data_IF_267025884018
#
_entry.id   IF_267025884018
#
_cell.length_a   1.000
_cell.length_b   1.000
_cell.length_c   1.000
_cell.angle_alpha   90.00
_cell.angle_beta   90.00
_cell.angle_gamma   90.00
#
_symmetry.space_group_name_H-M   'P 1'
#
loop_
_entity.id
_entity.type
_entity.pdbx_description
1 polymer ?
#
# COMPACT_ATOMS: atom_id res chain seq x y z
N UNK A 1 -70.02 38.81 20.91
CA UNK A 1 -69.82 37.66 19.26
C UNK A 1 -68.14 37.04 19.32
N UNK A 2 -67.82 36.27 19.42
CA UNK A 2 -66.71 35.48 19.63
C UNK A 2 -66.80 34.61 18.25
N UNK A 3 -65.90 34.92 17.30
CA UNK A 3 -65.45 33.67 16.76
C UNK A 3 -64.54 32.65 17.04
N UNK A 4 -64.55 31.83 16.89
CA UNK A 4 -63.63 30.74 17.34
C UNK A 4 -62.96 30.66 16.04
N UNK A 5 -61.72 30.75 15.91
CA UNK A 5 -60.81 30.10 14.61
C UNK A 5 -60.42 28.38 14.87
N UNK A 6 -61.03 27.33 14.53
CA UNK A 6 -60.67 25.95 14.17
C UNK A 6 -59.23 26.01 13.39
N UNK A 7 -58.82 25.59 14.53
CA UNK A 7 -57.18 25.15 13.56
C UNK A 7 -57.44 23.40 13.49
N UNK A 8 -57.55 23.53 11.84
CA UNK A 8 -57.40 22.12 11.45
C UNK A 8 -56.54 21.39 11.98
N UNK A 9 -56.34 20.28 12.75
CA UNK A 9 -55.74 19.39 13.44
C UNK A 9 -55.01 18.17 12.58
N UNK A 10 -55.51 17.95 11.36
CA UNK A 10 -55.54 17.41 10.44
C UNK A 10 -53.79 17.70 9.67
N UNK A 11 -53.61 18.71 9.32
CA UNK A 11 -52.57 19.20 8.42
C UNK A 11 -51.08 19.39 9.42
N UNK A 12 -51.38 19.07 10.85
CA UNK A 12 -50.00 18.99 11.01
C UNK A 12 -49.57 17.71 11.12
N UNK A 13 -50.40 16.79 11.13
CA UNK A 13 -50.25 15.20 11.04
C UNK A 13 -49.61 14.76 9.48
N UNK A 14 -50.15 15.42 8.59
CA UNK A 14 -49.73 14.45 7.22
C UNK A 14 -48.00 15.33 7.15
N UNK A 15 -47.78 16.83 7.55
CA UNK A 15 -46.05 16.97 7.43
C UNK A 15 -45.08 16.35 8.46
N UNK A 16 -45.73 16.17 9.96
CA UNK A 16 -44.82 14.92 10.36
C UNK A 16 -44.71 13.60 10.04
N UNK A 17 -45.32 12.63 9.17
CA UNK A 17 -45.40 11.88 8.48
C UNK A 17 -44.75 11.66 6.97
N UNK A 18 -44.98 13.20 6.39
CA UNK A 18 -43.20 12.98 5.31
C UNK A 18 -42.13 13.50 5.34
N UNK A 19 -41.95 14.22 6.96
CA UNK A 19 -40.53 14.24 7.37
C UNK A 19 -39.99 12.96 7.40
N UNK A 20 -40.96 12.21 8.41
CA UNK A 20 -40.60 10.94 9.22
C UNK A 20 -40.56 9.77 7.86
N UNK A 21 -40.77 9.54 6.96
CA UNK A 21 -40.94 8.88 5.82
C UNK A 21 -39.24 9.23 5.31
N UNK A 22 -39.53 10.51 4.84
CA UNK A 22 -37.64 11.16 4.58
C UNK A 22 -36.95 10.55 5.17
N UNK A 23 -36.76 10.74 6.45
CA UNK A 23 -36.06 10.18 7.21
C UNK A 23 -35.62 9.19 7.20
N UNK A 24 -36.55 8.09 7.18
CA UNK A 24 -36.78 6.67 6.92
C UNK A 24 -36.01 6.21 5.95
N UNK A 25 -36.29 7.11 4.33
CA UNK A 25 -36.26 6.77 3.33
C UNK A 25 -34.58 7.33 3.30
N UNK A 26 -33.71 8.18 3.66
CA UNK A 26 -32.44 9.22 3.71
C UNK A 26 -31.52 7.33 4.83
N UNK A 27 -32.64 7.19 5.99
CA UNK A 27 -31.68 5.62 6.43
C UNK A 27 -31.46 4.48 5.48
N UNK A 28 -32.78 4.28 4.63
CA UNK A 28 -32.87 3.04 4.11
C UNK A 28 -32.40 3.35 3.35
N UNK A 29 -31.60 4.43 2.25
CA UNK A 29 -30.48 4.54 1.01
C UNK A 29 -29.16 4.05 1.99
N UNK A 30 -28.94 3.92 3.10
CA UNK A 30 -27.23 3.80 3.43
C UNK A 30 -27.11 2.91 4.01
N UNK A 31 -27.78 1.57 3.61
CA UNK A 31 -27.70 0.27 4.36
C UNK A 31 -27.69 -0.64 3.32
N UNK A 32 -27.01 -1.01 2.48
CA UNK A 32 -26.34 -2.08 1.89
C UNK A 32 -24.71 -2.20 0.70
N UNK A 33 -24.08 -0.97 1.40
CA UNK A 33 -22.69 -1.11 0.73
C UNK A 33 -21.93 -2.27 1.29
N UNK A 34 -21.89 -3.19 1.41
CA UNK A 34 -20.80 -4.51 1.80
C UNK A 34 -19.25 -3.24 2.25
N UNK A 35 -19.64 -3.63 3.63
CA UNK A 35 -18.01 -2.45 3.92
C UNK A 35 -16.65 -3.07 3.52
N UNK A 36 -16.09 -2.55 2.81
CA UNK A 36 -14.73 -2.74 1.79
C UNK A 36 -14.00 -3.94 2.64
N UNK A 37 -13.42 -4.70 1.96
CA UNK A 37 -12.43 -5.68 2.77
C UNK A 37 -11.06 -5.04 2.16
N UNK A 38 -10.79 -5.79 3.22
CA UNK A 38 -9.02 -5.62 3.19
C UNK A 38 -8.06 -6.61 3.10
N UNK A 39 -6.99 -5.96 2.67
CA UNK A 39 -6.01 -7.63 2.59
C UNK A 39 -4.84 -6.64 3.17
N UNK A 40 -4.35 -7.05 4.21
CA UNK A 40 -2.80 -6.46 4.97
C UNK A 40 -1.37 -7.30 4.36
N UNK A 41 -0.72 -6.47 4.09
CA UNK A 41 0.91 -6.50 4.09
C UNK A 41 2.15 -6.31 4.80
N UNK A 42 2.54 -6.77 5.55
CA UNK A 42 3.37 -6.16 6.44
C UNK A 42 4.53 -7.67 6.64
N UNK A 43 6.14 -7.51 6.90
CA UNK A 43 6.51 -8.54 7.24
C UNK A 43 7.12 -8.69 8.77
N UNK A 44 6.68 -7.15 9.29
CA UNK A 44 6.54 -7.33 10.79
C UNK A 44 5.44 -7.80 11.26
N UNK A 45 5.19 -8.98 11.71
CA UNK A 45 3.75 -9.55 12.17
C UNK A 45 3.38 -9.18 13.53
N UNK A 46 4.08 -8.36 14.59
CA UNK A 46 3.56 -7.88 15.79
C UNK A 46 2.80 -6.15 14.98
N UNK A 47 3.32 -5.78 14.14
CA UNK A 47 2.74 -4.72 13.71
C UNK A 47 1.56 -4.93 12.79
N UNK A 48 1.95 -6.15 12.02
CA UNK A 48 0.65 -6.66 10.92
C UNK A 48 -0.49 -6.71 11.84
N UNK A 49 -0.33 -7.75 12.86
CA UNK A 49 -1.36 -7.81 14.31
C UNK A 49 -2.34 -6.88 14.53
N UNK A 50 -1.65 -6.03 14.89
CA UNK A 50 -2.10 -4.69 16.04
C UNK A 50 -2.69 -4.18 14.62
N UNK A 51 -2.39 -3.66 13.70
CA UNK A 51 -3.08 -3.14 12.21
C UNK A 51 -4.18 -4.18 11.91
N UNK A 52 -3.94 -5.49 12.00
CA UNK A 52 -5.60 -6.67 11.90
C UNK A 52 -6.25 -5.68 13.00
N UNK A 53 -5.89 -6.34 14.41
CA UNK A 53 -6.96 -5.92 15.25
C UNK A 53 -7.68 -4.50 15.43
N UNK A 54 -7.14 -3.32 14.69
CA UNK A 54 -7.60 -2.31 14.77
C UNK A 54 -8.11 -1.74 13.89
N UNK A 55 -8.39 -2.43 12.30
CA UNK A 55 -8.88 -2.45 11.08
C UNK A 55 -10.51 -3.03 11.44
N UNK A 56 -10.24 -4.35 12.17
CA UNK A 56 -11.55 -5.36 12.80
C UNK A 56 -12.48 -4.75 13.39
N UNK A 57 -12.08 -3.45 13.99
CA UNK A 57 -13.44 -2.84 14.53
C UNK A 57 -14.48 -1.93 13.64
N UNK A 58 -13.53 -1.96 11.79
CA UNK A 58 -14.71 -1.57 11.24
C UNK A 58 -15.00 -1.79 10.33
N UNK A 59 -13.81 -2.58 9.32
CA UNK A 59 -13.62 -3.73 8.44
C UNK A 59 -12.81 -5.22 8.36
N UNK A 60 -13.68 -6.17 7.46
CA UNK A 60 -13.64 -7.04 7.12
C UNK A 60 -12.25 -7.10 6.44
N UNK A 61 -11.42 -7.75 7.66
CA UNK A 61 -10.02 -7.82 7.00
C UNK A 61 -9.50 -9.63 6.73
N UNK A 62 -9.22 -10.22 5.33
CA UNK A 62 -9.82 -10.55 4.64
C UNK A 62 -8.03 -11.71 4.12
N UNK A 63 -7.26 -11.16 4.88
CA UNK A 63 -5.93 -11.64 5.05
C UNK A 63 -4.86 -10.84 5.31
N UNK A 64 -3.70 -11.55 6.13
CA UNK A 64 -2.58 -10.56 6.29
C UNK A 64 -1.38 -11.53 5.47
N UNK A 65 -0.33 -11.14 4.79
CA UNK A 65 0.30 -11.51 4.39
C UNK A 65 2.21 -10.70 4.47
N UNK A 66 3.12 -11.15 4.82
CA UNK A 66 4.31 -11.05 4.67
C UNK A 66 5.58 -10.45 3.89
N UNK A 67 4.93 -10.78 2.63
CA UNK A 67 5.71 -10.04 1.34
C UNK A 67 4.67 -9.73 0.44
N UNK A 68 5.85 -9.23 -0.92
CA UNK A 68 5.10 -9.35 -1.71
C UNK A 68 4.24 -9.91 -2.85
N UNK A 69 5.06 -11.27 -3.05
CA UNK A 69 4.66 -12.07 -4.31
C UNK A 69 3.29 -12.62 -3.08
N UNK A 70 3.46 -13.25 -1.60
CA UNK A 70 2.60 -13.94 -0.77
C UNK A 70 0.83 -12.59 -1.33
N UNK A 71 1.64 -11.25 -1.54
CA UNK A 71 0.22 -10.56 -1.14
C UNK A 71 -0.26 -10.70 -2.93
N UNK A 72 0.71 -10.47 -4.04
CA UNK A 72 -0.16 -10.55 -5.14
C UNK A 72 -1.25 -11.89 -5.06
N UNK A 73 -0.37 -13.28 -4.71
CA UNK A 73 -1.29 -14.26 -4.88
C UNK A 73 -2.39 -14.01 -3.94
N UNK A 74 -2.42 -13.52 -2.92
CA UNK A 74 -4.15 -13.18 -1.80
C UNK A 74 -4.41 -12.13 -2.68
N UNK A 75 -4.42 -11.34 -3.34
CA UNK A 75 -5.12 -9.97 -3.83
C UNK A 75 -5.82 -10.22 -5.04
N UNK A 76 -5.05 -11.57 -5.67
CA UNK A 76 -5.93 -12.29 -7.00
C UNK A 76 -6.99 -13.63 -6.10
N UNK A 77 -6.80 -13.76 -5.75
CA UNK A 77 -7.45 -15.16 -4.60
C UNK A 77 -8.92 -14.61 -4.01
N UNK A 78 -8.10 -13.65 -3.08
CA UNK A 78 -9.38 -12.97 -2.23
C UNK A 78 -9.99 -11.76 -2.78
N UNK A 79 -9.66 -11.08 -3.69
CA UNK A 79 -10.28 -9.93 -4.30
C UNK A 79 -10.57 -9.01 -3.30
N UNK A 80 -9.89 -8.28 -2.41
CA UNK A 80 -9.98 -7.27 -1.72
C UNK A 80 -10.23 -6.04 -2.69
N UNK A 81 -10.83 -5.46 -1.27
CA UNK A 81 -11.37 -3.65 -2.28
C UNK A 81 -10.71 -2.78 -1.92
N UNK A 82 -9.34 -3.49 -0.61
CA UNK A 82 -8.66 -2.37 -0.20
C UNK A 82 -7.03 -2.85 0.15
N UNK A 83 -6.15 -2.78 0.09
CA UNK A 83 -5.08 -3.30 0.28
C UNK A 83 -4.06 -2.40 1.05
N UNK A 84 -3.38 -2.89 2.43
CA UNK A 84 -2.97 -1.82 2.86
C UNK A 84 -1.65 -2.17 2.73
N UNK A 85 -0.39 -1.81 2.56
CA UNK A 85 0.82 -2.77 2.31
C UNK A 85 1.86 -1.97 2.72
N UNK A 86 2.86 -2.10 3.56
CA UNK A 86 4.02 -1.81 3.79
C UNK A 86 4.66 -1.35 2.31
N UNK A 87 5.51 -0.33 2.28
CA UNK A 87 6.42 -0.19 1.03
C UNK A 87 7.92 -1.47 1.21
N UNK A 88 8.38 -1.26 2.40
CA UNK A 88 9.45 -2.19 2.19
C UNK A 88 9.69 -3.49 2.65
N UNK A 89 8.69 -4.74 2.09
CA UNK A 89 9.04 -5.69 2.02
C UNK A 89 9.97 -6.58 1.25
N UNK A 90 10.20 -8.05 2.04
CA UNK A 90 11.21 -8.98 1.48
C UNK A 90 10.88 -9.63 0.07
N UNK A 91 11.28 -9.89 -0.73
CA UNK A 91 11.09 -10.62 -1.85
C UNK A 91 10.97 -9.81 -3.01
N UNK A 92 9.86 -9.16 -2.71
CA UNK A 92 9.23 -8.14 -3.61
C UNK A 92 8.17 -6.60 -2.68
N UNK A 93 9.20 -5.72 -3.10
CA UNK A 93 8.29 -4.70 -2.22
C UNK A 93 6.77 -4.37 -2.69
N UNK A 94 6.08 -3.48 -1.64
CA UNK A 94 4.75 -3.11 -1.61
C UNK A 94 4.65 -2.14 -3.13
N UNK A 95 5.30 -1.79 -3.43
CA UNK A 95 5.07 -0.61 -4.42
C UNK A 95 4.81 -1.61 -5.55
N UNK A 96 5.88 -2.43 -6.22
CA UNK A 96 6.32 -3.14 -7.21
C UNK A 96 5.38 -4.16 -6.99
N UNK A 97 4.62 -5.15 -6.41
CA UNK A 97 3.78 -5.81 -5.88
C UNK A 97 2.06 -4.91 -6.33
N UNK A 98 2.51 -3.56 -5.61
CA UNK A 98 0.85 -3.26 -5.93
C UNK A 98 0.51 -2.86 -7.85
N UNK A 99 2.06 -2.80 -8.78
CA UNK A 99 1.50 -2.16 -10.09
C UNK A 99 1.55 -3.79 -10.63
N UNK A 100 2.00 -4.88 -10.07
CA UNK A 100 1.17 -6.14 -10.57
C UNK A 100 0.12 -6.30 -10.35
N UNK A 101 -0.43 -6.66 -9.26
CA UNK A 101 -1.65 -6.54 -9.14
C UNK A 101 -2.45 -5.54 -9.90
N UNK A 102 -2.46 -4.39 -9.90
CA UNK A 102 -3.06 -3.68 -10.42
C UNK A 102 -3.34 -3.83 -12.35
N UNK A 103 -2.35 -4.53 -12.89
CA UNK A 103 -2.79 -5.00 -14.09
C UNK A 103 -3.91 -6.08 -14.51
N UNK A 104 -3.81 -6.23 -13.73
CA UNK A 104 -4.90 -7.61 -13.00
C UNK A 104 -6.36 -7.30 -12.74
N UNK A 105 -6.16 -6.53 -11.57
CA UNK A 105 -6.91 -5.87 -10.72
C UNK A 105 -7.09 -4.20 -10.43
N UNK A 106 -7.58 -3.99 -11.81
CA UNK A 106 -7.27 -2.38 -12.04
C UNK A 106 -8.12 -1.07 -10.41
N UNK A 107 -9.10 -1.91 -9.88
CA UNK A 107 -9.95 -1.62 -9.30
C UNK A 107 -9.94 -1.04 -7.71
N UNK A 108 -8.61 -2.24 -7.57
CA UNK A 108 -8.12 -1.98 -5.99
C UNK A 108 -7.34 -1.15 -5.57
N UNK A 109 -7.62 -0.84 -4.18
CA UNK A 109 -7.08 0.61 -3.84
C UNK A 109 -6.13 0.30 -2.81
N UNK A 110 -5.43 1.00 -2.62
CA UNK A 110 -3.89 0.73 -1.71
C UNK A 110 -3.83 1.95 -1.00
N UNK A 111 -3.50 1.62 0.03
CA UNK A 111 -2.48 2.43 1.09
C UNK A 111 -1.39 1.93 1.64
N UNK A 112 -0.29 2.84 1.43
CA UNK A 112 1.34 2.34 1.94
C UNK A 112 1.44 2.99 3.32
N UNK A 113 1.87 1.70 3.97
CA UNK A 113 2.53 1.90 4.82
C UNK A 113 4.38 2.17 4.52
N UNK A 114 4.93 3.30 5.74
CA UNK A 114 6.57 3.59 5.12
C UNK A 114 7.10 3.72 6.35
N UNK A 115 7.91 4.15 7.04
CA UNK A 115 9.41 4.15 7.84
C UNK A 115 9.55 5.59 7.74
N UNK A 116 9.83 5.85 6.41
CA UNK A 116 10.34 6.82 5.62
C UNK A 116 9.51 8.14 4.92
N UNK A 117 9.95 9.21 5.43
CA UNK A 117 9.17 10.13 4.82
C UNK A 117 9.59 10.73 3.35
N UNK A 118 9.54 9.70 2.63
CA UNK A 118 10.37 9.46 1.12
C UNK A 118 9.45 10.41 -0.12
N UNK A 119 9.45 11.66 -0.51
CA UNK A 119 8.48 12.05 -1.66
C UNK A 119 8.66 11.34 -2.76
N UNK A 120 9.53 10.95 -3.45
CA UNK A 120 10.33 10.02 -4.54
C UNK A 120 9.45 8.45 -4.40
N UNK A 121 9.29 8.00 -3.24
CA UNK A 121 8.09 7.03 -3.33
C UNK A 121 7.07 7.06 -3.09
N UNK A 122 6.75 8.45 -2.59
CA UNK A 122 4.76 8.75 -2.79
C UNK A 122 4.75 9.01 -4.35
N UNK A 123 5.49 9.74 -4.72
CA UNK A 123 5.25 10.39 -6.54
C UNK A 123 5.16 8.63 -7.06
N UNK A 124 6.06 8.19 -6.72
CA UNK A 124 6.22 6.38 -7.80
C UNK A 124 4.88 6.04 -7.31
N UNK A 125 4.03 6.01 -5.91
CA UNK A 125 3.16 5.26 -5.47
C UNK A 125 1.63 5.99 -5.61
N UNK A 126 1.91 7.21 -6.24
CA UNK A 126 0.90 8.11 -7.36
C UNK A 126 0.54 7.44 -8.51
N UNK A 127 1.47 7.16 -9.41
CA UNK A 127 1.13 7.06 -10.64
C UNK A 127 0.11 5.75 -10.22
N UNK A 128 0.10 4.89 -9.08
CA UNK A 128 -1.10 3.39 -9.25
C UNK A 128 -2.66 4.51 -8.95
N UNK A 129 -2.61 5.61 -9.50
CA UNK A 129 -3.94 6.51 -8.92
C UNK A 129 -4.30 6.80 -7.52
N UNK A 130 -4.99 7.32 -7.18
CA UNK A 130 -5.66 7.75 -5.53
C UNK A 130 -5.22 6.41 -4.96
N UNK A 131 -3.85 7.00 -4.12
CA UNK A 131 -3.51 6.15 -2.97
C UNK A 131 -3.33 6.80 -1.77
N UNK A 132 -3.43 6.15 -0.57
CA UNK A 132 -2.99 6.72 0.97
C UNK A 132 -1.70 6.36 0.43
N UNK A 133 -0.43 7.56 1.42
CA UNK A 133 0.50 7.18 1.71
C UNK A 133 0.58 7.59 3.47
N UNK A 134 1.01 6.69 3.92
CA UNK A 134 0.75 6.86 5.71
C UNK A 134 2.28 6.34 6.29
N UNK A 135 2.89 7.10 7.29
CA UNK A 135 3.83 6.76 7.95
C UNK A 135 3.64 5.74 9.24
N UNK A 136 4.57 4.69 8.95
CA UNK A 136 4.12 3.69 10.23
C UNK A 136 3.91 4.40 11.72
N UNK A 137 4.56 5.32 11.74
CA UNK A 137 4.69 6.25 13.12
C UNK A 137 3.31 7.39 12.93
N UNK A 138 2.49 7.27 12.46
CA UNK A 138 1.42 8.44 12.36
C UNK A 138 0.16 7.51 13.22
N UNK A 139 -0.76 8.33 13.58
CA UNK A 139 -1.62 7.70 14.34
C UNK A 139 -2.58 7.04 13.43
N UNK A 140 -3.80 6.18 14.02
CA UNK A 140 -4.57 5.46 13.83
C UNK A 140 -5.94 6.25 13.39
N UNK A 141 -6.08 7.79 13.99
CA UNK A 141 -6.74 8.78 12.90
C UNK A 141 -6.01 8.94 11.67
N UNK A 142 -4.89 9.38 11.70
CA UNK A 142 -3.92 9.31 10.19
C UNK A 142 -4.71 8.68 9.37
N UNK A 143 -4.54 7.45 9.66
CA UNK A 143 -4.68 5.63 8.80
C UNK A 143 -6.03 6.07 8.58
N UNK A 144 -7.58 6.11 9.53
CA UNK A 144 -8.48 6.49 9.09
C UNK A 144 -9.08 7.17 8.28
N UNK A 145 -8.15 8.40 8.13
CA UNK A 145 -8.04 9.60 7.29
C UNK A 145 -7.75 9.07 6.06
N UNK A 146 -6.48 8.75 5.80
CA UNK A 146 -6.04 7.91 4.43
C UNK A 146 -6.94 7.09 3.73
N UNK A 147 -7.69 6.30 4.87
CA UNK A 147 -8.73 5.10 4.36
C UNK A 147 -9.78 6.04 4.00
N UNK A 148 -10.53 6.65 4.70
CA UNK A 148 -11.78 7.41 3.79
C UNK A 148 -11.23 8.14 2.64
N UNK A 149 -10.25 9.15 2.52
CA UNK A 149 -9.96 9.62 0.71
C UNK A 149 -10.37 8.59 0.05
N UNK A 150 -9.08 7.30 0.31
CA UNK A 150 -8.69 6.89 -1.17
C UNK A 150 -10.37 5.88 -1.37
N UNK A 151 -10.90 5.30 -0.18
CA UNK A 151 -12.47 5.05 -0.61
C UNK A 151 -13.37 6.23 -1.83
N UNK A 152 -13.04 7.25 -1.14
CA UNK A 152 -13.68 8.80 -2.32
C UNK A 152 -12.90 8.78 -3.20
N UNK A 153 -11.66 7.96 -3.76
CA UNK A 153 -11.21 8.30 -5.01
C UNK A 153 -9.92 9.34 -4.88
N UNK A 154 -9.90 9.88 -3.82
CA UNK A 154 -8.68 10.91 -3.05
C UNK A 154 -7.54 10.41 -2.85
N UNK A 155 -6.48 11.12 -3.20
CA UNK A 155 -5.08 10.62 -2.57
C UNK A 155 -4.80 11.28 -1.22
N UNK A 156 -4.46 10.63 -0.06
CA UNK A 156 -3.84 11.07 1.08
C UNK A 156 -2.77 10.99 1.40
N UNK A 157 -1.62 11.98 1.83
CA UNK A 157 -0.39 12.19 1.97
C UNK A 157 -0.29 12.96 3.09
N UNK A 158 0.75 12.70 3.92
CA UNK A 158 1.29 13.39 4.96
C UNK A 158 1.70 14.99 4.24
N UNK A 159 1.19 15.43 5.73
CA UNK A 159 1.33 17.09 5.12
C UNK A 159 2.44 17.51 4.89
N UNK A 160 4.14 17.22 5.36
CA UNK A 160 5.53 17.43 4.65
C UNK A 160 5.57 17.15 3.34
N UNK A 161 4.68 15.93 2.54
CA UNK A 161 5.24 15.95 1.12
C UNK A 161 4.09 16.40 0.33
N UNK A 162 3.08 17.55 0.97
CA UNK A 162 2.10 18.25 0.08
C UNK A 162 2.58 19.28 -0.01
N UNK A 163 3.76 19.91 0.75
CA UNK A 163 4.46 21.06 0.14
C UNK A 163 5.54 21.16 -0.85
N UNK A 164 5.74 19.87 -1.17
CA UNK A 164 6.80 19.64 -1.89
C UNK A 164 6.40 20.03 -3.71
N UNK A 165 7.93 20.28 -4.68
CA UNK A 165 7.39 20.57 -5.80
C UNK A 165 6.98 18.97 -6.46
N UNK A 166 6.19 18.94 -6.21
CA UNK A 166 5.31 17.42 -7.00
C UNK A 166 5.64 17.16 -8.43
N UNK A 167 6.01 18.33 -9.66
CA UNK A 167 6.09 18.13 -10.40
C UNK A 167 7.52 17.51 -11.12
N UNK A 168 8.52 18.30 -10.05
CA UNK A 168 9.98 18.03 -10.45
C UNK A 168 9.85 16.29 -9.70
N UNK A 169 9.59 16.07 -8.27
CA UNK A 169 9.36 14.56 -7.80
C UNK A 169 8.43 13.91 -8.62
N UNK A 170 7.33 14.07 -9.20
CA UNK A 170 7.14 12.84 -10.14
C UNK A 170 7.65 13.09 -11.27
N UNK A 171 8.35 13.57 -11.65
CA UNK A 171 9.30 13.20 -13.14
C UNK A 171 10.80 12.85 -12.38
N UNK A 172 11.42 12.98 -11.69
CA UNK A 172 11.99 12.03 -11.51
C UNK A 172 11.88 10.45 -10.87
N UNK A 173 10.70 10.28 -10.10
CA UNK A 173 10.11 9.09 -9.79
C UNK A 173 9.79 8.56 -11.19
N UNK A 174 9.28 8.91 -12.28
CA UNK A 174 8.86 8.36 -13.30
C UNK A 174 10.39 8.29 -14.16
N UNK A 175 11.35 8.76 -14.30
CA UNK A 175 12.70 8.75 -14.86
C UNK A 175 13.61 7.38 -13.91
N UNK A 176 13.55 6.97 -12.70
CA UNK A 176 13.72 6.10 -12.54
C UNK A 176 12.92 5.22 -12.61
N UNK A 177 12.08 4.40 -12.67
CA UNK A 177 10.73 3.73 -12.92
C UNK A 177 11.26 3.65 -14.62
N UNK A 178 11.39 4.22 -15.55
CA UNK A 178 12.10 3.67 -16.40
C UNK A 178 13.56 3.18 -17.13
N UNK A 179 14.13 3.84 -15.89
CA UNK A 179 15.51 3.32 -15.87
C UNK A 179 16.19 1.79 -15.72
N UNK A 180 15.11 1.28 -14.65
CA UNK A 180 15.16 -0.25 -14.85
C UNK A 180 13.71 -1.31 -14.72
N UNK A 181 13.94 -2.09 -15.74
CA UNK A 181 12.88 -3.22 -15.78
C UNK A 181 12.52 -3.62 -14.60
N UNK A 182 10.85 -3.45 -14.65
CA UNK A 182 10.47 -4.60 -13.18
C UNK A 182 11.41 -6.24 -12.89
N UNK A 183 11.60 -6.63 -13.87
CA UNK A 183 13.11 -7.92 -13.60
C UNK A 183 14.39 -7.49 -12.63
N UNK A 184 14.79 -6.35 -13.41
CA UNK A 184 16.16 -5.66 -12.90
C UNK A 184 15.67 -5.29 -11.32
N UNK A 185 14.34 -4.81 -11.01
CA UNK A 185 14.22 -4.10 -9.83
C UNK A 185 14.05 -5.38 -8.80
N UNK A 186 13.77 -6.86 -9.31
CA UNK A 186 13.59 -8.06 -8.62
C UNK A 186 15.27 -8.31 -8.11
N UNK A 187 15.91 -8.26 -9.36
CA UNK A 187 17.51 -8.20 -9.19
C UNK A 187 18.24 -7.63 -8.14
N UNK A 188 18.12 -6.46 -8.35
CA UNK A 188 18.71 -5.42 -7.38
C UNK A 188 17.90 -5.53 -6.22
N UNK A 189 16.99 -5.84 -5.49
CA UNK A 189 16.17 -5.84 -4.18
C UNK A 189 16.67 -6.94 -3.83
N UNK A 190 16.70 -8.65 -4.28
CA UNK A 190 17.01 -9.56 -3.73
C UNK A 190 18.67 -9.63 -3.58
N UNK A 191 19.32 -8.93 -4.19
CA UNK A 191 20.68 -9.07 -3.96
C UNK A 191 21.09 -8.07 -2.81
N UNK A 192 20.59 -6.71 -2.54
CA UNK A 192 20.56 -5.97 -1.78
C UNK A 192 19.68 -6.18 -0.35
N UNK A 193 19.12 -7.74 -0.49
CA UNK A 193 18.78 -8.24 0.48
C UNK A 193 19.74 -9.37 1.19
N UNK A 194 20.85 -9.39 0.37
CA UNK A 194 22.19 -10.08 0.51
C UNK A 194 21.81 -11.88 0.72
N UNK A 195 20.51 -11.87 -0.62
CA UNK A 195 20.50 -13.01 -1.16
C UNK A 195 21.64 -13.75 -2.43
N UNK A 196 22.02 -14.86 -1.94
CA UNK A 196 23.23 -16.01 -2.90
C UNK A 196 22.18 -15.57 -4.52
N UNK A 197 23.25 -15.65 -5.39
CA UNK A 197 22.97 -15.62 -6.53
C UNK A 197 21.81 -17.27 -7.23
N UNK A 198 22.49 -17.91 -6.53
CA UNK A 198 21.69 -19.12 -6.83
C UNK A 198 19.95 -19.23 -6.05
N UNK A 199 19.96 -18.52 -5.47
CA UNK A 199 18.53 -18.80 -4.37
C UNK A 199 17.68 -17.28 -5.18
N UNK A 200 18.72 -16.52 -5.56
CA UNK A 200 17.72 -15.22 -6.40
C UNK A 200 17.75 -16.01 -7.96
N UNK A 201 18.25 -17.07 -8.35
CA UNK A 201 18.30 -17.62 -9.58
C UNK A 201 16.75 -18.38 -9.53
N UNK A 202 16.52 -19.01 -8.53
CA UNK A 202 15.28 -19.99 -7.89
C UNK A 202 14.07 -19.33 -7.85
N UNK A 203 14.17 -18.22 -7.20
CA UNK A 203 12.81 -17.57 -6.50
C UNK A 203 12.60 -16.49 -8.02
N UNK A 204 13.48 -16.22 -9.04
CA UNK A 204 13.20 -15.90 -9.89
C UNK A 204 12.90 -16.95 -11.27
N UNK A 205 12.69 -17.88 -11.18
CA UNK A 205 12.96 -18.64 -12.42
C UNK A 205 13.47 -18.56 -13.74
N UNK A 206 15.13 -17.98 -12.84
CA UNK A 206 15.86 -17.82 -13.94
C UNK A 206 17.23 -18.60 -13.75
N UNK A 207 18.38 -18.92 -14.67
CA UNK A 207 19.57 -19.22 -14.32
C UNK A 207 20.29 -18.45 -13.53
N UNK A 208 21.92 -18.95 -13.23
CA UNK A 208 22.55 -18.43 -12.35
C UNK A 208 23.50 -17.02 -13.49
N UNK A 209 23.27 -17.57 -14.49
CA UNK A 209 23.88 -16.89 -15.72
C UNK A 209 23.52 -16.15 -16.22
N UNK A 210 21.90 -16.03 -15.78
CA UNK A 210 21.38 -14.68 -16.25
C UNK A 210 20.92 -13.91 -15.04
N UNK A 211 20.93 -14.06 -14.16
CA UNK A 211 20.96 -12.92 -12.94
C UNK A 211 22.18 -12.44 -12.83
N UNK A 212 23.40 -13.08 -13.54
CA UNK A 212 24.17 -12.47 -13.40
C UNK A 212 24.97 -11.39 -14.43
N UNK A 213 24.50 -11.94 -15.42
CA UNK A 213 24.30 -10.69 -17.01
C UNK A 213 23.36 -9.64 -16.28
N UNK A 214 21.91 -9.73 -16.12
CA UNK A 214 21.57 -8.64 -15.17
C UNK A 214 22.06 -7.84 -14.26
N UNK A 215 23.11 -8.15 -13.08
CA UNK A 215 23.78 -7.54 -12.46
C UNK A 215 24.93 -6.77 -12.96
N UNK A 216 25.60 -7.26 -13.96
CA UNK A 216 26.86 -6.70 -14.49
C UNK A 216 26.03 -5.35 -15.58
N UNK A 217 25.04 -5.71 -16.08
CA UNK A 217 24.49 -4.72 -17.28
C UNK A 217 23.91 -3.87 -15.89
N UNK A 218 23.17 -4.07 -14.91
CA UNK A 218 22.58 -2.62 -13.82
C UNK A 218 23.87 -1.95 -13.74
N UNK A 219 24.78 -2.54 -12.66
CA UNK A 219 26.41 -1.86 -12.36
C UNK A 219 26.69 -1.33 -13.46
N UNK A 220 26.64 -1.55 -14.86
CA UNK A 220 27.65 -0.93 -15.70
C UNK A 220 26.50 0.34 -16.16
N UNK A 221 25.20 0.50 -16.33
CA UNK A 221 24.60 1.48 -16.56
C UNK A 221 24.19 2.30 -15.53
N UNK A 222 24.61 1.96 -14.45
CA UNK A 222 24.53 2.92 -13.28
C UNK A 222 26.10 3.34 -12.35
N UNK A 223 27.19 3.16 -13.33
CA UNK A 223 28.28 3.28 -12.60
C UNK A 223 28.52 2.63 -11.23
N UNK A 224 28.35 1.47 -10.96
CA UNK A 224 28.09 0.54 -9.57
C UNK A 224 29.41 0.31 -9.44
N UNK A 225 30.27 0.05 -8.48
CA UNK A 225 31.61 -0.39 -8.73
C UNK A 225 32.01 -1.84 -7.66
N UNK A 226 30.92 -2.05 -6.95
CA UNK A 226 31.17 -2.74 -5.99
C UNK A 226 29.18 -3.36 -5.57
N UNK A 227 29.25 -4.47 -4.98
CA UNK A 227 27.93 -4.34 -4.25
C UNK A 227 27.73 -3.60 -3.03
N UNK A 228 28.50 -2.99 -2.53
CA UNK A 228 27.94 -2.15 -1.59
C UNK A 228 27.04 -0.58 -2.30
N UNK A 229 27.74 -0.30 -3.22
CA UNK A 229 27.17 0.68 -3.91
C UNK A 229 25.77 0.31 -5.09
N UNK A 230 25.63 -1.36 -5.06
CA UNK A 230 24.28 -1.82 -5.49
C UNK A 230 23.32 -1.43 -4.15
N UNK A 231 24.05 -2.13 -2.79
CA UNK A 231 22.95 -1.76 -1.80
C UNK A 231 22.87 -0.34 -1.48
N UNK A 232 23.72 0.26 -1.79
CA UNK A 232 22.86 1.85 -1.37
C UNK A 232 22.52 2.27 -2.71
N UNK A 233 22.57 1.63 -3.42
CA UNK A 233 21.38 2.06 -4.84
C UNK A 233 19.95 1.96 -4.71
N UNK A 234 19.88 0.40 -4.13
CA UNK A 234 19.01 -0.03 -3.79
C UNK A 234 18.05 0.78 -2.25
N UNK A 235 18.75 1.20 -1.44
CA UNK A 235 18.36 2.22 -0.27
C UNK A 235 18.21 3.27 -0.57
N UNK A 236 18.61 4.00 -1.60
CA UNK A 236 18.19 5.29 -2.19
C UNK A 236 17.22 5.74 -3.08
N UNK A 237 16.50 4.06 -3.80
CA UNK A 237 15.63 4.07 -4.75
C UNK A 237 14.11 3.38 -4.19
N UNK A 238 14.48 2.94 -2.64
CA UNK A 238 13.91 2.80 -1.89
C UNK A 238 13.09 1.31 -2.38
N UNK A 239 13.86 0.33 -3.00
CA UNK A 239 13.78 -1.26 -3.55
C UNK A 239 13.95 -1.56 -1.92
N UNK A 240 14.48 -1.56 -0.78
CA UNK A 240 14.64 -2.17 0.41
C UNK A 240 14.92 -0.94 1.60
N UNK A 241 14.49 -1.44 2.47
CA UNK A 241 14.79 -0.38 3.68
C UNK A 241 15.58 -0.77 4.70
N UNK A 242 16.69 -0.10 5.83
CA UNK A 242 17.55 -0.58 6.63
C UNK A 242 16.51 -0.41 7.96
N UNK A 243 16.37 -1.24 8.14
CA UNK A 243 15.33 -1.43 9.86
C UNK A 243 16.53 -1.32 10.68
N UNK A 244 16.48 -0.74 11.33
CA UNK A 244 17.28 -0.43 13.09
C UNK A 244 17.50 -1.75 13.81
N UNK A 245 16.60 -2.70 13.37
CA UNK A 245 16.72 -4.26 13.92
C UNK A 245 17.49 -5.31 13.07
N UNK A 246 17.88 -6.24 13.09
CA UNK A 246 18.37 -7.44 11.75
C UNK A 246 17.45 -8.36 12.55
N UNK A 247 16.39 -8.48 11.30
CA UNK A 247 15.34 -9.61 11.05
C UNK A 247 15.74 -10.75 11.60
N UNK A 248 15.22 -11.75 12.87
CA UNK A 248 16.06 -12.60 13.59
C UNK A 248 15.79 -13.73 12.93
N UNK A 249 15.18 -13.96 11.45
CA UNK A 249 15.20 -14.88 10.78
C UNK A 249 16.80 -15.35 10.17
N UNK A 250 16.96 -14.60 10.17
CA UNK A 250 18.99 -14.65 8.90
C UNK A 250 20.04 -15.34 10.24
N UNK A 251 20.14 -15.80 11.26
CA UNK A 251 20.54 -16.18 12.37
C UNK A 251 20.19 -17.47 12.28
N UNK A 252 18.91 -18.02 12.22
CA UNK A 252 18.76 -19.60 12.04
C UNK A 252 20.00 -20.36 11.24
N UNK A 253 20.27 -19.94 10.04
CA UNK A 253 20.79 -20.88 9.21
C UNK A 253 22.28 -20.63 9.10
N UNK A 254 22.79 -20.39 10.22
CA UNK A 254 24.21 -20.13 9.98
C UNK A 254 24.53 -20.93 11.93
N UNK A 255 24.17 -21.60 12.51
CA UNK A 255 24.62 -22.18 13.32
C UNK A 255 24.21 -23.64 13.35
N UNK A 256 23.80 -24.08 12.26
CA UNK A 256 23.60 -25.69 11.82
C UNK A 256 24.34 -26.29 10.94
N UNK A 257 26.13 -26.16 11.90
CA UNK A 257 27.35 -27.29 11.27
C UNK A 257 28.13 -27.54 12.46
#
# INVERSE_FOLDING_TARGET
MYSAHFVDVNSCNMSVRSAQKESEMMESVSTDRSRPRFLIADDHAIFAEALRVYLERTYPVVGVVSDGRALIEAALKLKPEVIVADVAMPILNGLDAARRIKEQAPNIKYIFLTMRDDPNLAAAALELGPIGFVLKQATGTELLKAIDNVLYGKPYLPARMRAEDWVATKARARQFAKELTPRQRDIVQLFAEGRPMKEIAGLLGLSEKTVEFHKHHIMEAFNLKNNADLILFALKHGLISVDPEPSVHARAARNGR
#
